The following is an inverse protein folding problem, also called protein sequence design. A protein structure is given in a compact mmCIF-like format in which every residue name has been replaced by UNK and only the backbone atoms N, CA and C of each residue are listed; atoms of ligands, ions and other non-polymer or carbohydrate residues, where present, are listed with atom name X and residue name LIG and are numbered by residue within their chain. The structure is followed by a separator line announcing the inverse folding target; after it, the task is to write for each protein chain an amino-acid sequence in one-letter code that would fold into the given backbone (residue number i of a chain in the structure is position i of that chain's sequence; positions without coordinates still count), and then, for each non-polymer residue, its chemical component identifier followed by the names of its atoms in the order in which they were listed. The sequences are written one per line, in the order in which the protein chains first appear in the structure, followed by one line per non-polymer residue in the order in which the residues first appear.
data_IF_193913113126
#
_entry.id   IF_193913113126
#
_cell.length_a   1.000
_cell.length_b   1.000
_cell.length_c   1.000
_cell.angle_alpha   90.00
_cell.angle_beta   90.00
_cell.angle_gamma   90.00
#
_symmetry.space_group_name_H-M   'P 1'
#
loop_
_entity.id
_entity.type
_entity.pdbx_description
1 polymer ?
#
# COMPACT_ATOMS: atom_id res chain seq x y z
N UNK A 1 -15.58 1.51 -17.74
CA UNK A 1 -14.19 0.62 -17.68
C UNK A 1 -13.55 0.92 -16.26
N UNK A 2 -12.77 0.19 -15.84
CA UNK A 2 -12.62 -0.30 -14.64
C UNK A 2 -11.32 0.81 -14.98
N UNK A 3 -11.00 2.10 -14.60
CA UNK A 3 -9.78 2.51 -14.22
C UNK A 3 -7.98 2.25 -13.82
N UNK A 4 -7.19 2.54 -14.83
CA UNK A 4 -5.89 2.31 -14.96
C UNK A 4 -4.90 2.46 -13.99
N UNK A 5 -4.44 1.67 -12.95
CA UNK A 5 -2.70 1.99 -12.19
C UNK A 5 -1.78 2.10 -12.61
N UNK A 6 -1.30 3.75 -13.22
CA UNK A 6 -0.76 4.31 -13.78
C UNK A 6 0.40 5.36 -12.62
N UNK A 7 1.49 6.00 -12.97
CA UNK A 7 2.02 6.69 -12.62
C UNK A 7 1.49 8.04 -12.67
N UNK A 8 0.76 7.92 -14.26
CA UNK A 8 0.20 9.68 -14.73
C UNK A 8 -0.24 10.23 -13.77
N UNK A 9 -1.56 9.97 -13.18
CA UNK A 9 -2.26 10.89 -11.96
C UNK A 9 -1.76 11.34 -11.32
N UNK A 10 -0.26 10.53 -10.59
CA UNK A 10 0.43 10.74 -9.48
C UNK A 10 1.28 12.16 -9.42
N UNK A 11 1.60 12.17 -10.97
CA UNK A 11 2.66 13.14 -11.47
C UNK A 11 1.59 14.60 -11.80
N UNK A 12 0.33 14.63 -11.50
CA UNK A 12 -0.03 15.49 -11.79
C UNK A 12 -0.46 16.28 -10.67
N UNK A 13 -0.20 15.69 -9.21
CA UNK A 13 -1.13 16.19 -8.09
C UNK A 13 0.36 16.71 -7.38
N UNK A 14 0.62 17.54 -7.02
CA UNK A 14 1.89 18.61 -6.85
C UNK A 14 2.91 17.95 -5.98
N UNK A 15 1.42 17.86 -4.57
CA UNK A 15 2.23 17.04 -3.42
C UNK A 15 3.42 15.56 -3.14
N UNK A 16 2.54 15.15 -4.42
CA UNK A 16 2.35 13.34 -4.42
C UNK A 16 3.94 13.24 -5.80
N UNK A 17 3.49 14.18 -6.75
CA UNK A 17 4.94 14.39 -7.63
C UNK A 17 5.97 14.35 -6.38
N UNK A 18 6.04 15.39 -5.86
CA UNK A 18 7.48 16.00 -4.70
C UNK A 18 8.00 14.48 -4.15
N UNK A 19 6.65 13.69 -3.76
CA UNK A 19 7.59 12.20 -3.28
C UNK A 19 7.85 11.25 -3.94
N UNK A 20 7.24 11.22 -5.36
CA UNK A 20 7.49 10.32 -6.33
C UNK A 20 8.76 10.54 -7.01
N UNK A 21 8.57 11.47 -7.33
CA UNK A 21 9.96 12.17 -8.15
C UNK A 21 11.29 12.34 -7.48
N UNK A 22 11.81 11.93 -6.52
CA UNK A 22 12.60 11.51 -5.91
C UNK A 22 13.81 10.68 -6.50
N UNK A 23 14.99 11.27 -6.77
CA UNK A 23 15.87 10.07 -7.04
C UNK A 23 16.20 8.67 -6.29
N UNK A 24 16.16 7.69 -7.22
CA UNK A 24 16.21 6.44 -6.52
C UNK A 24 14.86 6.00 -6.05
N UNK A 25 13.85 6.55 -6.70
CA UNK A 25 12.23 5.79 -6.25
C UNK A 25 12.31 4.90 -7.34
N UNK A 26 11.98 3.50 -6.85
CA UNK A 26 11.54 2.69 -7.12
C UNK A 26 10.02 2.81 -7.59
N UNK A 27 9.61 2.28 -8.55
CA UNK A 27 7.43 2.44 -9.02
C UNK A 27 7.09 1.43 -9.23
N UNK A 28 5.95 0.73 -8.88
CA UNK A 28 5.23 -0.23 -8.66
C UNK A 28 4.34 -0.09 -8.73
N UNK A 29 2.59 -1.09 -9.98
CA UNK A 29 1.58 -1.38 -8.98
C UNK A 29 1.73 -1.87 -8.17
N UNK A 30 0.53 -2.02 -7.33
CA UNK A 30 0.45 -3.12 -6.34
C UNK A 30 0.24 -4.56 -7.06
N UNK A 31 0.64 -5.62 -6.57
CA UNK A 31 0.02 -6.87 -7.00
C UNK A 31 -1.30 -6.85 -6.69
N UNK A 32 -1.99 -6.63 -5.51
CA UNK A 32 -3.36 -6.78 -5.23
C UNK A 32 -4.31 -5.70 -6.21
N UNK A 33 -3.70 -4.78 -7.07
CA UNK A 33 -4.59 -4.17 -7.59
C UNK A 33 -5.05 -4.70 -9.32
N UNK A 34 -4.43 -6.14 -9.44
CA UNK A 34 -4.60 -6.85 -10.57
C UNK A 34 -5.43 -7.90 -10.14
N UNK A 35 -6.25 -7.90 -11.36
CA UNK A 35 -7.36 -8.95 -11.42
C UNK A 35 -6.41 -10.68 -11.07
N UNK A 36 -6.90 -11.43 -10.56
CA UNK A 36 -6.25 -12.73 -10.65
C UNK A 36 -7.60 -13.83 -10.77
N UNK A 37 -7.31 -14.81 -10.98
CA UNK A 37 -8.77 -15.86 -11.70
C UNK A 37 -8.83 -16.46 -10.42
N UNK A 38 -7.52 -17.07 -9.05
CA UNK A 38 -7.70 -17.40 -8.01
C UNK A 38 -8.62 -16.29 -7.16
N UNK A 39 -9.46 -15.59 -7.23
CA UNK A 39 -10.37 -14.42 -6.94
C UNK A 39 -9.99 -13.82 -5.40
N UNK A 40 -8.33 -14.05 -5.36
CA UNK A 40 -7.24 -13.29 -4.36
C UNK A 40 -7.24 -11.94 -4.67
N UNK A 41 -7.42 -10.82 -3.81
CA UNK A 41 -7.74 -9.45 -3.83
C UNK A 41 -8.51 -8.71 -4.44
N UNK A 42 -10.05 -9.54 -4.94
CA UNK A 42 -10.81 -9.11 -5.88
C UNK A 42 -11.23 -7.75 -5.21
N UNK A 43 -11.30 -7.63 -3.82
CA UNK A 43 -12.06 -6.26 -2.87
C UNK A 43 -11.36 -5.40 -3.30
N UNK A 44 -9.85 -4.69 -3.84
CA UNK A 44 -8.93 -4.16 -4.16
C UNK A 44 -8.75 -3.82 -5.75
N UNK A 45 -8.96 -4.92 -6.32
CA UNK A 45 -8.71 -5.42 -7.57
C UNK A 45 -9.95 -5.35 -8.79
N UNK A 46 -11.11 -5.29 -7.84
CA UNK A 46 -12.55 -5.11 -8.59
C UNK A 46 -13.43 -4.29 -7.85
N UNK A 47 -13.67 -4.75 -7.01
CA UNK A 47 -14.53 -3.65 -5.84
C UNK A 47 -14.51 -2.59 -5.42
N UNK A 48 -13.24 -2.11 -5.26
CA UNK A 48 -12.71 -1.09 -5.17
C UNK A 48 -12.01 0.11 -5.99
N UNK A 49 -12.04 -0.46 -7.64
CA UNK A 49 -11.38 -0.29 -8.42
C UNK A 49 -12.08 0.23 -9.71
N UNK A 50 -12.86 1.22 -9.29
CA UNK A 50 -13.91 1.85 -9.91
C UNK A 50 -13.66 3.49 -10.19
N UNK A 51 -14.45 3.83 -11.46
CA UNK A 51 -14.27 5.60 -10.74
C UNK A 51 -14.58 6.54 -10.02
N UNK A 52 -15.70 5.62 -9.34
CA UNK A 52 -15.73 6.11 -7.94
C UNK A 52 -15.27 5.82 -6.47
N UNK A 53 -14.42 5.00 -6.69
CA UNK A 53 -13.91 3.96 -5.84
C UNK A 53 -12.01 4.57 -5.88
N UNK A 54 -11.23 3.94 -5.48
CA UNK A 54 -9.61 4.23 -5.80
C UNK A 54 -9.63 3.75 -7.38
N UNK A 55 -9.63 5.04 -7.74
CA UNK A 55 -9.69 5.80 -9.02
C UNK A 55 -8.04 5.40 -9.46
N UNK A 56 -7.31 5.39 -9.01
CA UNK A 56 -5.88 4.83 -9.00
C UNK A 56 -4.85 4.56 -7.94
N UNK A 57 -4.46 3.31 -8.03
CA UNK A 57 -2.77 3.44 -6.80
C UNK A 57 -1.53 2.99 -7.32
N UNK A 58 -1.13 3.73 -6.74
CA UNK A 58 0.64 3.01 -7.27
C UNK A 58 1.62 2.91 -5.82
N UNK A 59 2.84 2.46 -5.78
CA UNK A 59 2.92 2.30 -4.59
C UNK A 59 5.30 2.46 -4.80
N UNK A 60 5.34 2.91 -4.08
CA UNK A 60 7.17 3.37 -4.41
C UNK A 60 7.62 3.42 -3.26
N UNK A 61 9.11 2.94 -3.60
CA UNK A 61 10.10 2.97 -2.38
C UNK A 61 11.36 3.18 -2.76
N UNK A 62 12.16 3.69 -1.97
CA UNK A 62 13.94 4.43 -2.37
C UNK A 62 14.65 2.75 -2.62
N UNK A 63 15.01 2.83 -3.68
CA UNK A 63 16.18 1.99 -4.20
C UNK A 63 17.29 1.34 -2.55
N UNK A 64 17.19 0.34 -2.35
CA UNK A 64 17.95 0.17 -1.27
C UNK A 64 19.54 0.16 -2.15
N UNK A 65 20.27 0.47 -0.40
CA UNK A 65 21.91 0.32 -1.19
C UNK A 65 22.31 -0.99 -1.58
N UNK A 66 22.13 -1.97 -0.82
CA UNK A 66 22.52 -3.59 -1.25
C UNK A 66 21.53 -4.23 -1.64
N UNK A 67 21.49 -5.25 -2.93
CA UNK A 67 20.50 -5.94 -2.98
C UNK A 67 20.00 -6.74 -2.12
N UNK A 68 21.07 -7.23 -1.20
CA UNK A 68 20.99 -8.07 -0.10
C UNK A 68 19.56 -7.31 1.04
N UNK A 69 19.46 -5.74 0.66
CA UNK A 69 18.86 -5.01 1.81
C UNK A 69 17.37 -5.17 1.77
N UNK A 70 16.57 -5.14 2.68
CA UNK A 70 15.05 -5.12 2.73
C UNK A 70 14.49 -3.68 2.64
N UNK A 71 13.52 -3.88 2.17
CA UNK A 71 12.97 -2.04 1.84
C UNK A 71 11.51 -2.54 3.90
N UNK A 72 12.15 -1.11 3.94
CA UNK A 72 12.12 -0.79 5.42
C UNK A 72 10.96 0.11 5.32
N UNK A 73 10.68 1.01 4.37
CA UNK A 73 9.53 1.88 4.06
C UNK A 73 9.00 1.53 2.88
N UNK A 74 7.71 1.42 2.44
CA UNK A 74 6.95 1.36 0.80
C UNK A 74 5.60 2.78 1.31
N UNK A 75 5.59 3.29 0.12
CA UNK A 75 4.42 4.62 0.54
C UNK A 75 3.69 4.18 -1.04
N UNK A 76 2.14 4.14 -0.61
CA UNK A 76 1.35 3.79 -1.12
C UNK A 76 0.17 5.20 -1.38
N UNK A 77 0.48 5.67 -2.61
CA UNK A 77 -0.71 6.97 -3.36
C UNK A 77 -1.81 6.30 -4.20
N UNK A 78 -3.02 6.44 -3.59
CA UNK A 78 -4.37 6.67 -4.28
C UNK A 78 -5.03 8.03 -4.33
N UNK A 79 -5.31 7.55 -6.22
CA UNK A 79 -6.87 9.03 -6.04
C UNK A 79 -8.17 8.43 -5.75
N UNK A 80 -8.72 8.77 -4.74
CA UNK A 80 -9.94 8.53 -4.27
C UNK A 80 -11.54 9.28 -4.82
N UNK A 81 -12.31 8.78 -5.24
CA UNK A 81 -13.29 9.49 -5.18
C UNK A 81 -14.43 9.65 -4.00
N UNK A 82 -16.15 9.49 -3.97
CA UNK A 82 -16.90 9.95 -3.43
C UNK A 82 -17.50 8.27 -3.08
N UNK A 83 -17.72 7.37 -3.92
CA UNK A 83 -18.25 6.16 -3.53
C UNK A 83 -18.07 5.09 -2.55
N UNK A 84 -16.63 5.57 -1.78
CA UNK A 84 -16.42 4.83 -0.69
C UNK A 84 -16.67 5.63 0.59
N UNK A 85 -18.12 6.99 0.73
CA UNK A 85 -18.31 7.83 1.84
C UNK A 85 -19.12 7.15 2.93
N UNK A 86 -18.49 7.56 4.07
CA UNK A 86 -19.43 7.24 5.42
C UNK A 86 -20.34 8.45 5.91
N UNK A 87 -19.45 9.79 6.14
CA UNK A 87 -20.39 10.49 5.77
C UNK A 87 -20.22 11.84 4.29
N UNK A 88 -20.77 12.82 4.36
CA UNK A 88 -20.77 14.03 3.06
C UNK A 88 -19.25 14.53 3.20
N UNK A 89 -18.85 13.93 2.23
CA UNK A 89 -17.14 13.91 1.67
C UNK A 89 -16.16 14.10 2.57
N UNK A 90 -16.14 12.31 2.92
CA UNK A 90 -15.25 11.55 4.12
C UNK A 90 -16.14 9.74 3.98
N UNK A 91 -14.60 9.87 3.58
CA UNK A 91 -14.33 8.30 2.92
C UNK A 91 -14.64 8.00 4.78
N UNK A 92 -15.57 6.51 4.68
CA UNK A 92 -15.86 5.34 5.39
C UNK A 92 -14.93 4.72 6.41
N UNK A 93 -14.75 4.90 7.58
CA UNK A 93 -13.46 5.23 8.45
C UNK A 93 -13.12 3.05 8.40
N UNK A 94 -13.82 2.09 7.98
CA UNK A 94 -13.34 0.92 7.78
C UNK A 94 -12.60 0.79 6.35
N UNK A 95 -12.86 2.24 5.38
CA UNK A 95 -11.88 1.30 4.41
C UNK A 95 -10.90 2.14 4.33
N UNK A 96 -10.50 3.21 5.51
CA UNK A 96 -9.07 3.86 5.82
C UNK A 96 -8.13 2.38 6.32
N UNK A 97 -8.98 1.50 6.98
CA UNK A 97 -8.29 1.01 7.73
C UNK A 97 -8.20 -0.12 6.75
N UNK A 98 -9.26 -0.59 5.92
CA UNK A 98 -8.96 -1.30 4.82
C UNK A 98 -7.41 -0.77 4.16
N UNK A 99 -7.64 0.10 3.76
CA UNK A 99 -6.35 1.36 2.80
C UNK A 99 -4.88 1.18 3.57
N UNK A 100 -5.20 1.05 5.35
CA UNK A 100 -3.60 0.94 6.32
C UNK A 100 -3.54 -0.46 6.12
N UNK A 101 -4.41 -1.34 6.13
CA UNK A 101 -3.63 -3.02 6.14
C UNK A 101 -3.33 -3.15 4.97
N UNK A 102 -4.10 -3.06 3.78
CA UNK A 102 -3.18 -3.18 2.29
C UNK A 102 -2.00 -2.73 2.34
N UNK A 103 -1.70 -1.39 2.79
CA UNK A 103 -0.44 -0.55 2.44
C UNK A 103 0.86 -1.05 3.24
N UNK A 104 0.50 -1.96 4.86
CA UNK A 104 1.39 -2.40 5.32
C UNK A 104 1.59 -4.11 4.79
N UNK A 105 0.56 -4.69 3.66
CA UNK A 105 0.84 -6.16 3.01
C UNK A 105 1.34 -5.80 2.19
N UNK A 106 1.62 -4.39 1.55
CA UNK A 106 2.33 -4.41 0.18
C UNK A 106 3.68 -4.05 0.14
N UNK A 107 4.25 -4.04 2.01
CA UNK A 107 5.58 -4.00 2.42
C UNK A 107 6.12 -5.18 2.28
N UNK A 108 5.65 -6.07 3.04
CA UNK A 108 5.64 -7.52 2.89
C UNK A 108 6.03 -8.02 1.75
N UNK A 109 5.01 -7.54 0.40
CA UNK A 109 5.01 -8.09 -0.71
C UNK A 109 6.54 -7.61 -1.19
N UNK A 110 6.70 -6.53 -1.35
CA UNK A 110 7.77 -6.15 -1.79
C UNK A 110 8.90 -6.71 -1.27
N UNK A 111 8.90 -7.25 -0.11
CA UNK A 111 10.53 -8.02 0.29
C UNK A 111 10.14 -9.34 0.17
N UNK A 112 9.06 -9.89 -0.01
CA UNK A 112 8.93 -11.64 -0.36
C UNK A 112 9.16 -11.86 -1.90
N UNK A 113 8.82 -10.86 -2.80
CA UNK A 113 8.71 -10.57 -3.89
C UNK A 113 10.60 -10.47 -4.48
N UNK A 114 11.47 -9.70 -3.84
CA UNK A 114 12.94 -9.18 -3.62
C UNK A 114 13.61 -10.45 -3.52
N UNK A 115 13.04 -11.16 -2.22
CA UNK A 115 13.72 -11.99 -1.43
C UNK A 115 13.32 -13.37 -2.85
N UNK A 116 12.31 -13.50 -2.98
CA UNK A 116 12.22 -14.79 -4.17
C UNK A 116 13.25 -14.26 -5.59
N UNK A 117 13.76 -13.03 -6.57
CA UNK A 117 13.75 -12.81 -7.04
C UNK A 117 15.27 -13.37 -6.80
N UNK A 118 15.83 -12.64 -5.64
CA UNK A 118 17.47 -13.04 -5.24
C UNK A 118 17.66 -14.55 -5.41
N UNK A 119 16.63 -15.59 -4.63
CA UNK A 119 16.80 -17.19 -5.30
C UNK A 119 17.18 -17.53 -6.05
N UNK A 120 16.00 -16.96 -7.28
CA UNK A 120 16.06 -17.38 -8.96
C UNK A 120 17.51 -16.86 -9.47
N UNK A 121 18.00 -15.92 -9.15
CA UNK A 121 19.27 -15.37 -9.12
C UNK A 121 20.31 -16.11 -9.38
N UNK A 122 20.36 -16.91 -8.10
CA UNK A 122 21.19 -17.74 -7.25
C UNK A 122 20.69 -19.52 -8.19
N UNK A 123 19.91 -19.57 -8.79
CA UNK A 123 19.21 -20.98 -9.29
C UNK A 123 18.85 -21.80 -8.07
N UNK A 124 18.30 -20.91 -7.11
CA UNK A 124 18.20 -21.49 -5.89
C UNK A 124 16.44 -21.69 -5.70
N UNK A 125 15.38 -21.03 -6.87
CA UNK A 125 14.13 -20.95 -6.57
C UNK A 125 14.06 -20.59 -8.83
N UNK A 126 12.63 -20.72 -9.21
CA UNK A 126 11.92 -20.87 -9.91
C UNK A 126 10.85 -20.55 -10.59
N UNK A 127 10.19 -19.40 -11.47
CA UNK A 127 9.05 -18.74 -11.85
C UNK A 127 9.36 -16.95 -11.26
N UNK A 128 8.40 -16.17 -11.54
CA UNK A 128 8.15 -15.03 -11.29
C UNK A 128 7.72 -14.41 -10.55
N UNK A 129 6.77 -14.90 -9.15
CA UNK A 129 6.46 -14.95 -8.17
C UNK A 129 7.01 -16.04 -7.27
N UNK A 130 6.49 -15.38 -5.64
CA UNK A 130 7.41 -16.45 -4.64
C UNK A 130 5.74 -17.38 -4.46
N UNK A 131 6.20 -18.42 -4.02
CA UNK A 131 5.30 -19.65 -4.01
C UNK A 131 4.18 -19.12 -3.19
N UNK A 132 2.71 -19.76 -3.26
CA UNK A 132 1.86 -19.83 -2.42
C UNK A 132 2.11 -20.46 -0.77
N UNK A 133 1.88 -19.36 0.22
CA UNK A 133 2.00 -19.70 1.80
C UNK A 133 3.48 -19.05 1.87
N UNK A 134 4.12 -18.55 1.28
CA UNK A 134 5.23 -17.55 1.84
C UNK A 134 4.91 -16.08 3.14
N UNK A 135 3.77 -15.32 2.33
CA UNK A 135 3.45 -14.18 3.19
C UNK A 135 2.82 -14.56 4.93
N UNK A 136 2.82 -13.20 5.41
CA UNK A 136 2.61 -13.33 6.29
C UNK A 136 1.17 -12.82 6.41
N UNK A 137 0.35 -13.16 7.57
CA UNK A 137 -1.12 -12.74 7.72
C UNK A 137 -1.52 -11.87 8.53
N UNK A 138 -2.32 -10.84 9.08
CA UNK A 138 -2.66 -9.98 9.88
C UNK A 138 -3.33 -10.58 10.47
N UNK A 139 -2.72 -10.26 11.71
CA UNK A 139 -2.86 -10.98 13.36
C UNK A 139 -3.62 -10.12 14.29
N UNK A 140 -3.23 -8.78 14.10
CA UNK A 140 -3.39 -7.76 14.92
C UNK A 140 -3.92 -6.30 14.18
N UNK A 141 -4.52 -5.59 14.00
CA UNK A 141 -4.72 -4.25 13.01
C UNK A 141 -5.50 -3.04 14.02
N UNK A 142 -4.63 -2.21 14.86
CA UNK A 142 -5.23 -1.07 15.07
C UNK A 142 -4.95 -0.07 14.96
N UNK A 143 -6.24 1.11 14.60
CA UNK A 143 -6.43 2.01 13.80
C UNK A 143 -6.39 3.12 14.42
N UNK A 144 -5.98 4.56 14.23
CA UNK A 144 -6.48 6.21 15.32
C UNK A 144 -7.37 6.75 14.16
N UNK A 145 -7.63 7.34 14.10
CA UNK A 145 -8.33 8.58 13.03
C UNK A 145 -8.18 9.60 14.02
N UNK A 146 -6.93 10.52 13.66
CA UNK A 146 -6.88 11.97 13.80
C UNK A 146 -7.76 12.98 13.00
N UNK A 147 -8.04 12.84 11.94
CA UNK A 147 -8.15 14.06 10.92
C UNK A 147 -9.51 13.56 9.81
N UNK A 148 -10.47 13.52 9.45
CA UNK A 148 -11.30 13.11 8.36
C UNK A 148 -10.28 13.32 7.04
N UNK A 149 -10.76 12.09 6.22
CA UNK A 149 -9.72 11.76 5.09
C UNK A 149 -10.81 12.50 4.11
N UNK A 150 -11.01 12.85 3.26
CA UNK A 150 -11.69 14.04 2.30
C UNK A 150 -12.08 13.60 0.87
N UNK A 151 -12.81 13.61 0.73
CA UNK A 151 -13.07 13.07 -0.98
C UNK A 151 -14.05 13.88 -1.80
N UNK A 152 -13.96 13.86 -3.41
CA UNK A 152 -12.77 12.71 -3.49
C UNK A 152 -11.15 13.87 -3.38
N UNK A 153 -10.36 13.09 -3.24
CA UNK A 153 -9.30 13.49 -2.82
C UNK A 153 -7.97 12.52 -3.58
N UNK A 154 -6.98 12.71 -3.21
CA UNK A 154 -5.70 12.10 -2.95
C UNK A 154 -4.83 11.86 -1.79
N UNK A 155 -4.43 10.61 -1.44
CA UNK A 155 -3.73 10.34 -0.22
C UNK A 155 -2.72 9.67 -0.16
N UNK A 156 -1.32 9.54 0.03
CA UNK A 156 -0.38 8.91 0.87
C UNK A 156 -0.68 8.11 1.81
N UNK A 157 -0.01 6.98 1.81
CA UNK A 157 0.28 5.98 2.69
C UNK A 157 1.50 5.45 2.97
N UNK A 158 1.93 5.97 4.25
CA UNK A 158 3.45 5.47 4.47
C UNK A 158 3.17 4.39 5.08
N UNK A 159 3.84 3.28 4.94
CA UNK A 159 4.45 2.10 5.85
C UNK A 159 5.25 1.40 6.00
N UNK A 160 6.06 1.55 7.22
CA UNK A 160 7.28 0.89 7.46
C UNK A 160 6.91 -0.05 8.35
N UNK A 161 8.40 -0.81 8.41
CA UNK A 161 8.76 -1.49 9.53
C UNK A 161 8.85 -0.42 10.62
N UNK A 162 8.69 -1.78 11.55
CA UNK A 162 9.29 -0.81 13.07
C UNK A 162 10.07 -2.11 14.08
N UNK A 163 9.77 -3.57 13.60
CA UNK A 163 10.83 -4.71 14.04
C UNK A 163 10.05 -6.31 13.70
N UNK A 164 10.60 -6.86 13.17
CA UNK A 164 10.51 -8.21 13.65
C UNK A 164 11.66 -9.50 14.37
N UNK A 165 10.88 -10.19 14.92
CA UNK A 165 11.37 -11.17 15.76
C UNK A 165 10.72 -12.45 15.47
N UNK A 166 10.91 -13.28 14.40
CA UNK A 166 10.92 -14.67 13.94
C UNK A 166 9.95 -14.69 13.01
N UNK A 167 8.92 -15.28 13.05
CA UNK A 167 7.64 -15.37 12.30
C UNK A 167 6.76 -14.11 12.48
N UNK A 168 6.74 -12.89 13.43
CA UNK A 168 6.21 -11.97 14.05
C UNK A 168 6.88 -10.61 13.04
N UNK A 169 6.44 -9.83 12.64
CA UNK A 169 6.48 -8.80 12.25
C UNK A 169 5.66 -7.14 12.20
N UNK A 170 6.13 -6.45 12.80
CA UNK A 170 5.11 -5.29 13.64
C UNK A 170 5.47 -3.55 12.04
N UNK A 171 4.27 -3.70 11.73
CA UNK A 171 4.18 -2.57 10.93
C UNK A 171 3.71 -1.31 11.18
N UNK A 172 4.31 -0.19 11.36
CA UNK A 172 3.24 1.21 11.38
C UNK A 172 2.79 1.47 10.03
N UNK A 173 1.74 2.43 9.65
CA UNK A 173 0.97 3.07 8.69
C UNK A 173 0.76 4.62 9.50
N UNK A 174 1.04 5.44 8.59
CA UNK A 174 0.06 7.25 8.48
C UNK A 174 -0.19 6.97 6.98
N UNK A 175 -1.33 7.47 7.27
CA UNK A 175 -2.34 8.09 6.27
C UNK A 175 -2.61 9.53 6.16
N UNK A 176 -1.33 10.24 5.35
CA UNK A 176 -1.57 11.29 4.48
C UNK A 176 -2.68 11.95 3.54
N UNK A 177 -2.93 13.63 3.62
CA UNK A 177 -3.80 14.05 3.23
C UNK A 177 -3.28 15.47 2.87
N UNK A 178 -3.05 16.20 1.73
CA UNK A 178 -3.02 17.97 1.44
C UNK A 178 -4.82 18.15 1.61
N UNK A 179 -4.55 19.28 2.51
CA UNK A 179 -6.06 19.80 2.78
C UNK A 179 -5.33 21.16 2.76
N UNK A 180 -6.33 21.98 1.86
CA UNK A 180 -6.47 23.47 1.76
C UNK A 180 -7.65 24.39 2.18
N UNK A 181 -7.38 25.44 2.30
CA UNK A 181 -8.54 26.11 2.70
C UNK A 181 -8.61 27.14 1.49
N UNK A 182 -9.59 26.37 0.16
CA UNK A 182 -10.02 27.24 -0.38
C UNK A 182 -8.79 27.04 -2.32
N UNK A 183 -8.90 27.49 -3.55
CA UNK A 183 -8.57 27.26 -4.62
C UNK A 183 -7.28 27.66 -4.54
N UNK A 184 -6.76 28.77 -3.64
CA UNK A 184 -5.43 29.53 -4.09
C UNK A 184 -4.84 28.76 -2.74
N UNK A 185 -5.29 27.83 -1.85
CA UNK A 185 -4.37 27.26 -0.90
C UNK A 185 -3.39 25.78 -0.77
N UNK A 186 -1.89 26.48 -1.30
CA UNK A 186 -1.16 25.49 -1.49
C UNK A 186 -1.39 24.00 -0.25
N UNK A 187 -1.91 24.43 0.71
CA UNK A 187 -2.69 23.10 1.66
C UNK A 187 -1.42 22.57 2.46
N UNK A 188 -1.72 22.18 4.09
CA UNK A 188 -0.79 21.82 4.51
C UNK A 188 -0.71 19.92 4.06
N UNK A 189 0.14 19.34 4.22
CA UNK A 189 -0.10 18.36 4.37
C UNK A 189 -0.14 17.38 5.82
N UNK A 190 -1.19 16.66 5.89
CA UNK A 190 -1.50 16.49 7.53
C UNK A 190 -1.98 14.71 7.52
N UNK A 191 -1.27 14.49 8.46
CA UNK A 191 -1.95 12.96 9.31
C UNK A 191 -3.20 13.03 9.38
N UNK A 192 -3.95 11.86 8.67
CA UNK A 192 -5.28 12.07 8.74
C UNK A 192 -5.95 10.43 9.91
N UNK A 193 -5.16 9.50 9.40
CA UNK A 193 -5.00 8.27 10.50
C UNK A 193 -3.56 7.78 10.56
N UNK A 194 -3.26 7.07 11.78
CA UNK A 194 -2.14 5.69 11.87
C UNK A 194 -2.71 4.65 12.04
N UNK A 195 -1.65 3.87 11.86
CA UNK A 195 -2.30 2.42 11.67
C UNK A 195 -0.92 1.68 12.45
N UNK A 196 -0.91 0.11 13.59
CA UNK A 196 -0.31 -0.26 14.15
C UNK A 196 -0.78 -1.59 13.83
N UNK A 197 0.16 -2.51 13.54
CA UNK A 197 -0.17 -3.74 12.87
C UNK A 197 0.83 -4.74 13.71
N UNK A 198 0.45 -6.45 13.64
CA UNK A 198 1.51 -7.33 14.11
C UNK A 198 0.85 -8.32 12.76
N UNK A 199 1.98 -8.47 11.76
CA UNK A 199 1.89 -9.72 10.71
C UNK A 199 2.57 -11.29 11.16
N UNK A 200 1.92 -11.94 10.94
CA UNK A 200 2.62 -13.36 11.45
C UNK A 200 2.51 -14.20 10.15
N UNK A 201 3.85 -15.16 10.33
CA UNK A 201 4.30 -15.93 8.92
C UNK A 201 3.49 -17.33 9.24
N UNK A 202 2.48 -18.41 9.02
CA UNK A 202 1.97 -19.56 9.04
C UNK A 202 2.77 -20.45 9.39
N UNK A 203 2.86 -21.35 10.33
CA UNK A 203 3.74 -22.09 10.43
C UNK A 203 3.88 -23.12 9.20
N UNK A 204 5.29 -23.62 9.04
CA UNK A 204 4.97 -24.81 7.83
C UNK A 204 4.28 -26.06 8.12
N UNK A 205 2.85 -26.07 7.88
CA UNK A 205 2.28 -27.63 7.84
C UNK A 205 3.23 -28.26 7.14
N UNK A 206 3.96 -29.42 7.92
CA UNK A 206 4.27 -30.62 7.29
C UNK A 206 2.97 -31.15 6.45
N UNK A 207 3.86 -31.28 4.90
CA UNK A 207 3.10 -32.31 4.18
C UNK A 207 2.59 -33.50 5.20
N UNK A 208 1.37 -33.81 5.21
CA UNK A 208 1.18 -35.45 5.12
C UNK A 208 1.23 -36.14 3.90
#
# INVERSE_FOLDING_TARGET
MAPEDTKAPSLRIPWIRRMVSKPGTIYRVPGSRSFKSSTEDSLLAETLKTPRTIRSAISFYSRPTHETDEIEQVTTVMTIGDGMNGHPEIIHGGIVATIIDESMGILQSVNLERAHMRQVKLGQAEGELPPPGGAAFTAELKVRYLRPVRTPGAIAVVARRERKEGRKEWLVAEVRQQVGHGEDDDGEVVVCATGESLFIEPRSTAKL
#
